data_IF_183224288494
#
_entry.id   IF_183224288494
#
_cell.length_a   1.000
_cell.length_b   1.000
_cell.length_c   1.000
_cell.angle_alpha   90.00
_cell.angle_beta   90.00
_cell.angle_gamma   90.00
#
_symmetry.space_group_name_H-M   'P 1'
#
loop_
_entity.id
_entity.type
_entity.pdbx_description
1 polymer ?
#
# COMPACT_ATOMS: atom_id res chain seq x y z
N UNK A 1 -9.80 6.51 -1.41
CA UNK A 1 -8.90 6.40 -1.19
C UNK A 1 -8.18 6.15 -2.87
N UNK A 2 -7.18 6.31 -2.71
CA UNK A 2 -6.05 6.06 -4.04
C UNK A 2 -5.82 4.78 -3.76
N UNK A 3 -5.96 3.93 -4.80
CA UNK A 3 -5.07 2.86 -5.43
C UNK A 3 -6.31 1.66 -4.75
N UNK A 4 -6.50 0.32 -5.24
CA UNK A 4 -6.72 -0.83 -4.16
C UNK A 4 -5.70 -1.58 -3.68
N UNK A 5 -5.74 -1.03 -2.02
CA UNK A 5 -5.01 -1.40 -1.13
C UNK A 5 -6.01 -2.33 -0.33
N UNK A 6 -6.65 -3.25 -0.81
CA UNK A 6 -7.02 -3.95 0.13
C UNK A 6 -6.49 -5.76 -0.69
N UNK A 7 -5.35 -5.64 0.42
CA UNK A 7 -4.94 -7.14 0.15
C UNK A 7 -4.88 -7.76 1.18
N UNK A 8 -6.10 -8.78 1.36
CA UNK A 8 -6.68 -8.84 2.97
C UNK A 8 -6.09 -10.05 3.33
N UNK A 9 -4.78 -10.56 2.82
CA UNK A 9 -4.31 -11.90 3.14
C UNK A 9 -3.31 -11.06 4.35
N UNK A 10 -2.01 -10.23 3.67
CA UNK A 10 -0.76 -9.95 4.08
C UNK A 10 -1.34 -9.32 6.05
N UNK A 11 -0.58 -9.84 6.89
CA UNK A 11 -0.84 -8.60 8.51
C UNK A 11 0.22 -7.82 8.21
N UNK A 12 1.30 -8.18 7.15
CA UNK A 12 2.20 -6.66 7.33
C UNK A 12 2.25 -6.32 6.18
N UNK A 13 1.88 -4.78 5.49
CA UNK A 13 1.78 -3.96 4.66
C UNK A 13 3.23 -4.09 3.66
N UNK A 14 2.70 -4.17 2.22
CA UNK A 14 3.44 -4.23 1.35
C UNK A 14 4.22 -2.62 1.09
N UNK A 15 5.71 -2.47 0.37
CA UNK A 15 6.55 -1.63 0.13
C UNK A 15 5.09 -0.46 -0.35
N UNK A 16 4.89 -0.88 -1.30
CA UNK A 16 3.67 -0.30 -2.29
C UNK A 16 2.47 0.82 -1.33
N UNK A 17 2.20 -0.07 -0.65
CA UNK A 17 1.17 0.59 0.70
C UNK A 17 1.82 1.44 1.67
N UNK A 18 3.12 1.38 2.09
CA UNK A 18 3.73 1.96 2.86
C UNK A 18 4.06 3.61 2.30
N UNK A 19 4.56 3.79 0.78
CA UNK A 19 4.99 4.60 0.19
C UNK A 19 3.63 5.36 -0.45
N UNK A 20 2.10 4.84 -1.00
CA UNK A 20 1.02 5.25 -1.66
C UNK A 20 -0.01 5.37 -1.62
N UNK A 21 -0.31 4.65 -0.02
CA UNK A 21 -1.42 4.80 0.72
C UNK A 21 -1.98 5.38 1.46
N UNK A 22 -3.10 6.32 0.95
CA UNK A 22 -3.53 7.72 1.45
C UNK A 22 -4.94 7.08 2.29
N UNK A 23 -4.38 7.53 3.69
CA UNK A 23 -5.32 7.56 4.74
C UNK A 23 -5.31 8.99 5.67
N UNK A 24 -6.01 9.20 6.00
CA UNK A 24 -6.80 9.91 7.12
C UNK A 24 -7.78 11.20 6.71
N UNK A 25 -7.57 12.81 6.66
CA UNK A 25 -9.12 13.55 6.56
C UNK A 25 -9.09 13.76 4.45
N UNK A 26 -9.96 12.93 4.25
CA UNK A 26 -10.40 12.80 2.86
C UNK A 26 -12.13 13.01 3.09
N UNK A 27 -13.02 13.67 1.77
CA UNK A 27 -14.14 13.48 1.27
C UNK A 27 -14.08 12.93 0.12
N UNK A 28 -15.07 12.35 -0.23
CA UNK A 28 -15.10 11.09 -1.30
C UNK A 28 -16.88 11.25 -1.66
N UNK A 29 -17.03 11.04 -3.86
CA UNK A 29 -17.76 10.56 -4.11
C UNK A 29 -18.17 9.37 -4.99
N UNK A 30 -18.94 8.86 -4.79
CA UNK A 30 -18.43 7.55 -5.12
C UNK A 30 -19.81 7.10 -6.03
N UNK A 31 -19.61 6.61 -7.03
CA UNK A 31 -20.43 5.39 -7.99
C UNK A 31 -20.52 4.07 -8.26
N UNK A 32 -21.56 3.38 -7.32
CA UNK A 32 -21.23 1.83 -7.49
C UNK A 32 -22.38 1.04 -8.39
N UNK A 33 -21.86 0.34 -9.13
CA UNK A 33 -22.80 -0.74 -9.55
C UNK A 33 -22.38 -2.10 -9.20
N UNK A 34 -23.13 -3.51 -9.96
CA UNK A 34 -22.17 -4.45 -9.25
C UNK A 34 -20.80 -4.81 -9.92
N UNK A 35 -20.85 -4.15 -11.07
CA UNK A 35 -19.60 -4.51 -12.06
C UNK A 35 -18.72 -3.41 -11.88
N UNK A 36 -19.11 -1.79 -11.72
CA UNK A 36 -18.29 -1.08 -11.35
C UNK A 36 -17.95 -0.24 -10.72
N UNK A 37 -17.00 0.30 -10.16
CA UNK A 37 -16.91 1.21 -8.83
C UNK A 37 -16.05 2.37 -9.11
N UNK A 38 -16.45 3.79 -9.16
CA UNK A 38 -15.77 4.70 -9.40
C UNK A 38 -15.80 5.38 -7.93
N UNK A 39 -14.85 6.26 -7.93
CA UNK A 39 -14.89 6.91 -6.50
C UNK A 39 -13.27 8.04 -6.80
N UNK A 40 -14.29 9.65 -6.44
CA UNK A 40 -13.87 10.50 -6.32
C UNK A 40 -13.42 11.19 -5.28
N UNK A 41 -12.00 11.29 -4.85
CA UNK A 41 -11.81 11.96 -3.68
C UNK A 41 -11.01 13.00 -3.60
N UNK A 42 -11.52 14.01 -2.06
CA UNK A 42 -10.64 15.52 -2.29
C UNK A 42 -9.99 15.12 -1.14
N UNK A 43 -8.08 15.67 -0.87
CA UNK A 43 -7.97 15.15 0.67
C UNK A 43 -7.25 16.83 0.68
N UNK A 44 -7.09 16.32 2.27
CA UNK A 44 -6.75 17.56 2.96
C UNK A 44 -5.31 17.28 3.13
N UNK A 45 -4.56 18.28 2.33
CA UNK A 45 -2.87 17.79 2.50
C UNK A 45 -2.12 18.84 3.31
N UNK A 46 -2.81 19.70 4.20
CA UNK A 46 -2.28 20.75 4.51
C UNK A 46 -1.88 20.25 6.02
N UNK A 47 -0.32 20.26 6.23
CA UNK A 47 0.53 20.13 6.84
C UNK A 47 0.34 20.81 8.28
N UNK A 48 -0.02 21.92 8.23
CA UNK A 48 -0.76 23.07 9.55
C UNK A 48 -1.72 22.04 10.15
N UNK A 49 -2.74 21.22 9.40
CA UNK A 49 -3.83 20.73 10.67
C UNK A 49 -3.51 19.49 10.62
N UNK A 50 -2.37 19.24 11.26
CA UNK A 50 -2.13 17.27 11.39
C UNK A 50 -2.84 16.44 11.70
N UNK A 51 -4.19 17.05 12.48
CA UNK A 51 -5.03 16.39 12.91
C UNK A 51 -6.14 15.60 11.41
N UNK A 52 -6.44 16.89 10.60
CA UNK A 52 -6.97 16.76 9.74
C UNK A 52 -6.04 16.41 7.96
N UNK A 53 -5.28 16.34 8.17
CA UNK A 53 -4.23 15.46 7.21
C UNK A 53 -4.74 14.34 6.61
N UNK A 54 -3.90 14.38 5.49
CA UNK A 54 -4.01 12.81 4.98
C UNK A 54 -2.16 12.46 4.64
N UNK A 55 -2.19 11.20 5.31
CA UNK A 55 -0.79 10.67 4.80
C UNK A 55 -0.60 10.15 3.18
N UNK A 56 0.46 10.34 3.07
CA UNK A 56 0.87 10.07 1.58
C UNK A 56 0.55 10.53 0.78
N UNK A 57 -0.16 12.27 1.36
CA UNK A 57 -0.45 13.37 0.21
C UNK A 57 -0.54 14.66 1.13
N UNK A 58 0.74 14.84 -0.42
CA UNK A 58 1.41 16.22 -0.09
C UNK A 58 0.71 17.10 -1.51
N UNK A 59 0.40 18.27 -1.08
CA UNK A 59 0.31 19.59 -2.18
C UNK A 59 0.60 20.93 -1.66
N UNK A 60 1.13 21.81 -2.45
CA UNK A 60 1.47 22.54 -2.65
C UNK A 60 0.27 23.40 -1.51
N UNK A 61 -0.78 23.45 -2.45
CA UNK A 61 -2.05 24.09 -2.37
C UNK A 61 -2.73 23.53 -1.25
N UNK A 62 -2.14 22.74 -0.66
CA UNK A 62 -3.21 21.91 0.55
C UNK A 62 -4.63 21.10 0.71
N UNK A 63 -4.56 20.78 -0.88
CA UNK A 63 -5.64 20.36 -1.50
C UNK A 63 -5.43 19.43 -2.14
N UNK A 64 -5.91 18.19 -2.29
CA UNK A 64 -5.33 17.21 -3.29
C UNK A 64 -6.41 16.48 -3.96
N UNK A 65 -6.68 15.45 -4.99
CA UNK A 65 -7.72 14.69 -5.69
C UNK A 65 -6.94 13.19 -6.06
N UNK A 66 -8.12 12.47 -5.72
CA UNK A 66 -7.52 11.20 -6.26
C UNK A 66 -8.70 10.84 -6.76
N UNK A 67 -8.57 9.81 -8.31
CA UNK A 67 -9.59 9.27 -9.06
C UNK A 67 -9.27 7.79 -8.80
N UNK A 68 -10.26 7.29 -8.64
CA UNK A 68 -10.34 5.40 -8.92
C UNK A 68 -11.29 4.91 -9.98
N UNK A 69 -11.11 4.49 -10.95
CA UNK A 69 -12.19 3.06 -11.04
C UNK A 69 -11.56 1.27 -11.19
N UNK A 70 -12.43 0.99 -11.05
CA UNK A 70 -12.54 -0.71 -10.41
C UNK A 70 -13.58 -1.20 -10.84
N UNK A 71 -13.49 -1.93 -12.14
CA UNK A 71 -14.25 -2.92 -12.76
C UNK A 71 -14.54 -4.42 -12.39
N UNK A 72 -15.27 -5.25 -11.79
CA UNK A 72 -15.38 -6.32 -11.58
C UNK A 72 -16.53 -7.20 -11.84
N UNK A 73 -15.55 -8.47 -12.29
CA UNK A 73 -16.40 -9.56 -13.44
C UNK A 73 -16.55 -10.56 -12.56
N UNK A 74 -17.86 -10.80 -12.19
CA UNK A 74 -17.93 -12.31 -11.16
C UNK A 74 -18.42 -13.36 -12.48
N UNK A 75 -17.69 -14.32 -12.21
CA UNK A 75 -17.63 -15.67 -12.97
C UNK A 75 -18.51 -16.94 -12.82
N UNK A 76 -18.68 -17.42 -13.63
CA UNK A 76 -20.02 -18.71 -13.55
C UNK A 76 -20.11 -19.42 -12.17
N UNK A 77 -19.00 -19.55 -10.94
CA UNK A 77 -19.12 -20.23 -9.94
C UNK A 77 -18.96 -19.00 -9.21
N UNK A 78 -20.20 -18.98 -7.96
CA UNK A 78 -20.37 -18.46 -6.90
C UNK A 78 -18.70 -18.25 -5.93
N UNK A 79 -18.27 -16.98 -5.84
CA UNK A 79 -17.38 -16.72 -5.18
C UNK A 79 -16.15 -16.71 -6.38
N UNK A 80 -15.97 -16.76 -7.22
CA UNK A 80 -14.44 -16.23 -8.13
C UNK A 80 -15.14 -15.31 -9.16
N UNK A 81 -14.36 -14.47 -9.48
CA UNK A 81 -14.30 -13.29 -9.64
C UNK A 81 -12.76 -12.75 -9.79
N UNK A 82 -12.93 -11.72 -11.16
CA UNK A 82 -11.39 -11.18 -11.47
C UNK A 82 -11.73 -9.60 -11.29
N UNK A 83 -10.65 -8.49 -10.84
CA UNK A 83 -11.59 -7.04 -11.12
C UNK A 83 -10.33 -6.54 -11.96
N UNK A 84 -10.28 -5.40 -12.74
CA UNK A 84 -8.96 -4.53 -12.95
C UNK A 84 -9.38 -2.74 -12.28
N UNK A 85 -8.50 -2.73 -11.83
CA UNK A 85 -8.50 -1.05 -11.40
C UNK A 85 -7.24 -0.25 -11.99
N UNK A 86 -7.37 1.27 -12.06
CA UNK A 86 -6.71 1.86 -12.53
C UNK A 86 -7.05 3.34 -11.19
N UNK A 87 -6.10 3.91 -11.06
CA UNK A 87 -6.12 5.42 -10.27
C UNK A 87 -5.58 6.21 -10.44
N UNK A 88 -5.53 7.48 -10.00
CA UNK A 88 -4.84 8.75 -10.51
C UNK A 88 -4.92 9.65 -9.13
N UNK A 89 -3.69 10.38 -8.45
CA UNK A 89 -3.45 11.58 -7.80
C UNK A 89 -2.81 12.19 -7.93
N UNK A 90 -3.28 13.59 -7.66
CA UNK A 90 -2.00 14.49 -7.74
C UNK A 90 -1.10 15.23 -6.68
N UNK A 91 -1.63 13.98 -5.37
CA UNK A 91 -1.32 14.19 -4.10
C UNK A 91 -0.04 12.92 -3.71
N UNK A 92 0.86 13.12 -3.83
CA UNK A 92 1.65 11.76 -2.87
C UNK A 92 2.64 12.50 -1.57
N UNK A 93 3.50 11.30 -0.75
CA UNK A 93 4.05 11.41 0.53
C UNK A 93 5.72 11.60 -0.65
N UNK A 94 5.67 12.11 -1.82
CA UNK A 94 6.92 12.92 -2.77
C UNK A 94 7.26 14.18 -2.76
N UNK A 95 8.22 14.62 -2.85
CA UNK A 95 8.17 16.09 -3.78
C UNK A 95 9.27 16.21 -4.69
N UNK A 96 8.78 16.79 -5.73
CA UNK A 96 9.30 17.08 -7.15
C UNK A 96 10.89 18.16 -6.55
N UNK A 97 11.38 18.41 -7.85
CA UNK A 97 12.07 19.40 -8.24
C UNK A 97 11.53 21.04 -7.39
N UNK A 98 12.18 21.68 -6.88
CA UNK A 98 11.62 23.26 -6.12
C UNK A 98 10.39 22.87 -5.48
N UNK A 99 10.59 21.67 -4.39
CA UNK A 99 8.94 21.14 -3.89
C UNK A 99 7.86 21.49 -4.79
N UNK A 100 8.09 21.23 -5.99
CA UNK A 100 6.89 20.62 -6.65
C UNK A 100 5.78 19.47 -6.26
N UNK A 101 4.48 19.46 -6.48
CA UNK A 101 3.88 18.32 -6.28
C UNK A 101 4.13 17.36 -7.00
N UNK A 102 4.13 15.89 -6.67
CA UNK A 102 4.10 14.74 -7.01
C UNK A 102 2.82 13.64 -7.42
N UNK A 103 2.48 13.57 -8.40
CA UNK A 103 1.29 12.52 -8.67
C UNK A 103 1.40 11.19 -9.25
N UNK A 104 0.61 10.33 -8.89
CA UNK A 104 1.08 9.09 -9.23
C UNK A 104 0.09 8.51 -10.23
N UNK A 105 0.10 7.33 -11.13
CA UNK A 105 -0.16 6.63 -11.98
C UNK A 105 -0.62 4.98 -11.08
N UNK A 106 -2.10 4.52 -10.73
CA UNK A 106 -1.85 2.97 -10.25
C UNK A 106 -2.18 2.13 -11.03
N UNK A 107 -2.04 0.85 -11.47
CA UNK A 107 -2.85 0.18 -11.85
C UNK A 107 -3.13 -1.53 -10.78
N UNK A 108 -3.94 -2.29 -10.93
CA UNK A 108 -4.09 -3.26 -9.97
C UNK A 108 -5.16 -4.18 -10.94
N UNK A 109 -4.83 -5.88 -10.25
CA UNK A 109 -5.42 -6.54 -10.97
C UNK A 109 -5.74 -7.64 -9.66
N UNK A 110 -7.09 -8.25 -9.82
CA UNK A 110 -7.44 -9.48 -8.72
C UNK A 110 -8.04 -10.37 -9.05
N UNK A 111 -7.48 -11.68 -8.48
CA UNK A 111 -8.47 -12.67 -9.26
C UNK A 111 -8.59 -14.12 -7.90
N UNK A 112 -10.04 -14.38 -8.02
CA UNK A 112 -10.12 -15.02 -7.04
C UNK A 112 -11.01 -16.32 -8.00
N UNK A 113 -10.39 -17.15 -7.78
CA UNK A 113 -11.10 -18.88 -8.32
C UNK A 113 -10.34 -19.87 -7.96
N UNK A 114 -12.02 -20.75 -7.67
CA UNK A 114 -11.67 -21.86 -6.44
C UNK A 114 -11.24 -21.38 -4.93
N UNK A 115 -10.44 -21.91 -4.71
CA UNK A 115 -9.45 -21.63 -3.55
C UNK A 115 -8.31 -20.47 -3.69
N UNK A 116 -7.98 -20.27 -4.85
CA UNK A 116 -6.70 -19.36 -5.14
C UNK A 116 -7.32 -18.00 -4.56
N UNK A 117 -6.36 -16.88 -4.10
CA UNK A 117 -6.70 -15.36 -4.53
C UNK A 117 -5.29 -15.69 -5.23
N UNK A 118 -5.21 -14.46 -6.51
CA UNK A 118 -4.03 -13.65 -6.65
C UNK A 118 -4.29 -11.87 -7.07
N UNK A 119 -3.16 -11.27 -6.23
CA UNK A 119 -3.58 -9.82 -6.30
C UNK A 119 -2.13 -9.31 -6.58
N UNK A 120 -2.56 -8.18 -7.86
CA UNK A 120 -1.47 -7.43 -8.61
C UNK A 120 -1.42 -5.84 -8.39
N UNK A 121 -0.58 -5.21 -7.66
CA UNK A 121 -1.01 -3.61 -8.16
C UNK A 121 0.46 -3.24 -8.13
N UNK A 122 0.88 -2.33 -9.18
CA UNK A 122 1.69 -1.88 -9.96
C UNK A 122 1.11 0.24 -10.08
N UNK A 123 2.31 0.75 -9.61
CA UNK A 123 2.12 2.30 -9.36
C UNK A 123 3.38 2.97 -10.14
N UNK A 124 3.50 3.81 -10.68
CA UNK A 124 4.17 5.01 -11.06
C UNK A 124 4.09 6.72 -10.56
N UNK A 125 4.91 6.92 -10.32
CA UNK A 125 5.01 8.84 -10.39
C UNK A 125 4.76 9.53 -11.49
N UNK A 126 4.24 10.21 -11.70
CA UNK A 126 4.15 11.26 -12.59
C UNK A 126 4.97 12.24 -13.17
N UNK A 127 6.32 12.16 -12.24
CA UNK A 127 7.31 13.21 -12.07
C UNK A 127 8.39 12.80 -11.15
N UNK A 128 9.24 13.60 -11.28
CA UNK A 128 10.49 12.89 -11.15
C UNK A 128 10.56 13.34 -9.56
N UNK A 129 11.17 12.29 -8.53
CA UNK A 129 11.17 12.71 -6.73
C UNK A 129 12.50 12.90 -6.48
N UNK A 130 12.43 13.83 -5.77
CA UNK A 130 13.88 14.46 -4.93
C UNK A 130 13.25 14.07 -3.94
N UNK A 131 12.67 13.49 -2.81
CA UNK A 131 12.37 13.05 -1.53
C UNK A 131 11.23 13.03 -1.07
N UNK A 132 11.20 12.38 0.14
CA UNK A 132 9.58 12.58 0.45
C UNK A 132 9.48 14.35 1.16
N UNK A 133 7.68 14.28 1.73
CA UNK A 133 7.16 15.59 1.96
C UNK A 133 7.11 15.07 3.48
N UNK A 134 6.77 16.06 4.43
CA UNK A 134 5.82 16.14 4.91
C UNK A 134 4.73 14.99 5.61
N UNK A 135 4.00 14.97 4.36
CA UNK A 135 3.00 13.63 4.44
C UNK A 135 3.31 12.76 4.54
N UNK A 136 4.62 12.12 4.14
CA UNK A 136 4.85 10.70 4.32
C UNK A 136 4.29 10.00 4.75
N UNK A 137 4.28 8.68 4.72
CA UNK A 137 3.97 7.67 6.19
C UNK A 137 5.11 7.74 6.92
N UNK A 138 6.78 7.59 6.08
CA UNK A 138 8.28 7.58 6.30
C UNK A 138 8.84 8.57 6.82
N UNK A 139 7.93 9.87 6.82
CA UNK A 139 8.45 11.32 7.56
C UNK A 139 8.14 11.20 9.20
N UNK A 140 9.48 11.40 9.96
CA UNK A 140 9.00 11.76 11.28
C UNK A 140 8.21 13.15 11.86
N UNK A 141 7.79 13.53 10.58
CA UNK A 141 6.56 14.73 10.97
C UNK A 141 5.72 14.46 10.69
N UNK A 142 5.09 13.39 10.62
CA UNK A 142 3.80 12.91 9.97
C UNK A 142 2.73 12.39 11.07
N UNK A 143 2.03 13.31 11.53
CA UNK A 143 1.35 12.89 12.63
C UNK A 143 0.02 12.63 12.28
N UNK A 144 -0.15 12.84 11.15
CA UNK A 144 -1.80 12.32 10.35
C UNK A 144 -2.15 10.89 10.12
N UNK A 145 -2.28 9.99 11.68
CA UNK A 145 -3.11 9.06 11.56
C UNK A 145 -2.32 7.78 10.80
N UNK A 146 -0.64 7.88 11.07
CA UNK A 146 0.38 6.25 10.73
C UNK A 146 -0.74 5.51 10.90
N UNK A 147 -1.54 4.46 10.08
CA UNK A 147 -2.24 3.29 10.71
C UNK A 147 -1.37 2.39 11.01
N UNK A 148 -1.77 1.54 11.25
CA UNK A 148 -0.76 0.01 11.73
C UNK A 148 0.02 -0.01 10.77
N UNK A 149 0.68 0.58 9.82
CA UNK A 149 2.24 0.47 9.53
C UNK A 149 3.13 0.87 9.47
N UNK A 150 3.68 1.01 10.99
CA UNK A 150 3.98 1.51 12.11
C UNK A 150 5.41 0.63 12.44
N UNK A 151 5.46 -0.86 11.98
CA UNK A 151 5.58 -1.94 12.63
C UNK A 151 7.12 -2.11 11.55
N UNK A 152 7.22 -1.62 10.35
CA UNK A 152 7.76 -2.22 8.67
C UNK A 152 8.06 -0.59 8.07
N UNK A 153 9.57 -0.34 8.50
CA UNK A 153 10.21 0.94 7.88
C UNK A 153 11.61 0.68 7.53
N UNK A 154 11.86 1.63 6.28
CA UNK A 154 13.64 1.48 6.82
C UNK A 154 14.08 2.50 7.67
N UNK A 155 14.87 1.81 8.48
CA UNK A 155 15.87 2.95 9.55
C UNK A 155 16.42 4.06 9.62
N UNK A 156 16.37 4.91 10.66
CA UNK A 156 16.42 5.84 10.48
C UNK A 156 17.74 6.74 9.31
N UNK A 157 18.82 5.81 9.55
CA UNK A 157 19.98 5.59 9.20
C UNK A 157 19.70 6.06 7.53
N UNK A 158 19.21 5.08 7.69
CA UNK A 158 18.59 5.21 5.57
C UNK A 158 18.08 6.41 5.49
N UNK A 159 16.99 6.64 5.52
CA UNK A 159 15.86 7.54 6.04
C UNK A 159 16.81 9.10 6.02
N UNK A 160 17.62 9.22 6.59
CA UNK A 160 18.68 10.45 6.58
C UNK A 160 19.74 10.22 5.50
N UNK A 161 19.84 9.47 4.95
CA UNK A 161 21.13 8.93 4.11
C UNK A 161 20.15 9.32 2.55
N UNK A 162 19.55 10.67 2.52
CA UNK A 162 18.54 10.72 1.05
C UNK A 162 17.95 9.94 0.58
N UNK A 163 17.21 9.38 0.76
CA UNK A 163 16.51 7.68 0.66
C UNK A 163 15.39 8.73 -0.31
N UNK A 164 15.00 8.16 -1.55
CA UNK A 164 14.01 8.70 -2.40
C UNK A 164 14.38 9.94 -2.96
N UNK A 165 15.41 10.09 -3.40
CA UNK A 165 16.35 11.33 -4.02
C UNK A 165 16.71 11.50 -5.11
N UNK A 166 16.84 10.65 -6.30
CA UNK A 166 17.62 10.49 -6.73
C UNK A 166 17.00 11.12 -7.99
N UNK A 167 16.04 12.01 -8.04
CA UNK A 167 15.63 13.10 -9.38
C UNK A 167 14.99 12.35 -10.20
N UNK A 168 14.88 10.68 -10.68
CA UNK A 168 13.98 10.15 -11.33
C UNK A 168 12.75 9.71 -10.69
N UNK A 169 11.83 9.35 -11.40
CA UNK A 169 10.27 8.72 -11.18
C UNK A 169 10.54 7.48 -9.56
N UNK A 170 9.52 7.23 -9.22
CA UNK A 170 9.59 6.37 -8.23
C UNK A 170 8.11 5.26 -8.70
N UNK A 171 8.65 3.71 -9.21
CA UNK A 171 8.17 3.22 -9.64
C UNK A 171 7.89 1.78 -8.46
N UNK A 172 6.58 1.22 -8.33
CA UNK A 172 6.58 0.06 -7.71
C UNK A 172 5.72 -0.88 -8.09
N UNK A 173 5.84 -2.12 -7.40
CA UNK A 173 5.09 -3.03 -7.97
C UNK A 173 4.70 -4.10 -6.06
N UNK A 174 3.63 -4.67 -6.16
CA UNK A 174 2.94 -5.82 -5.18
C UNK A 174 2.46 -7.23 -5.89
N UNK A 175 2.80 -7.92 -5.30
CA UNK A 175 1.97 -9.66 -5.84
C UNK A 175 1.61 -10.28 -4.15
N UNK A 176 0.61 -10.58 -4.98
CA UNK A 176 0.27 -11.52 -3.53
C UNK A 176 -0.59 -12.83 -4.28
N UNK A 177 -0.46 -13.73 -3.21
CA UNK A 177 -0.80 -15.01 -4.17
C UNK A 177 -1.49 -15.80 -2.48
N UNK A 178 -2.26 -16.38 -2.41
CA UNK A 178 -2.97 -17.49 -1.03
C UNK A 178 -3.76 -18.27 -1.31
N UNK A 179 -3.95 -19.62 -0.79
CA UNK A 179 -4.17 -20.54 -1.15
C UNK A 179 -5.77 -20.97 0.37
N UNK A 180 -6.80 -21.07 0.25
CA UNK A 180 -7.75 -21.66 1.22
C UNK A 180 -7.52 -22.91 1.35
N UNK A 181 -6.89 -23.63 1.92
CA UNK A 181 -7.00 -25.56 2.91
C UNK A 181 -8.20 -25.44 3.82
N UNK A 182 -8.75 -26.58 3.29
CA UNK A 182 -9.03 -27.35 4.75
C UNK A 182 -8.71 -28.03 5.43
N UNK A 183 -8.25 -27.78 7.33
CA UNK A 183 -7.88 -28.50 8.14
C UNK A 183 -8.62 -28.34 9.37
N UNK A 184 -8.99 -29.68 9.47
CA UNK A 184 -9.43 -29.65 10.92
C UNK A 184 -10.94 -29.23 10.64
N UNK A 185 -11.33 -29.01 9.57
CA UNK A 185 -12.43 -28.34 9.53
C UNK A 185 -12.72 -26.84 9.64
N UNK A 186 -11.97 -26.09 9.53
CA UNK A 186 -11.38 -25.28 9.43
C UNK A 186 -10.78 -24.58 8.05
N UNK A 187 -10.55 -23.28 7.63
CA UNK A 187 -9.84 -22.84 6.64
C UNK A 187 -8.58 -22.35 7.50
N UNK A 188 -7.71 -22.92 6.82
CA UNK A 188 -5.85 -22.18 6.69
C UNK A 188 -5.72 -22.25 5.55
N UNK A 189 -5.40 -20.79 5.90
CA UNK A 189 -5.07 -19.51 4.55
C UNK A 189 -3.45 -19.10 4.11
N UNK A 190 -2.61 -20.68 3.69
CA UNK A 190 -1.15 -19.90 3.31
C UNK A 190 -1.51 -19.20 2.35
N UNK A 191 -0.21 -17.75 2.98
CA UNK A 191 -0.01 -16.72 1.61
C UNK A 191 1.60 -16.62 1.66
N UNK A 192 2.13 -15.80 0.27
CA UNK A 192 2.91 -15.56 -0.06
C UNK A 192 2.98 -13.81 -0.21
N UNK A 193 3.80 -12.62 0.06
CA UNK A 193 3.71 -11.43 -1.12
C UNK A 193 5.09 -11.14 -1.30
N UNK A 194 5.23 -10.27 -2.52
CA UNK A 194 6.49 -9.43 -2.55
C UNK A 194 5.99 -7.82 -2.86
N UNK A 195 6.94 -7.19 -2.26
CA UNK A 195 6.74 -5.47 -3.09
C UNK A 195 8.19 -5.22 -3.34
N UNK A 196 8.55 -3.92 -3.97
CA UNK A 196 9.38 -3.53 -4.23
C UNK A 196 9.22 -1.90 -4.92
N UNK A 197 9.47 -1.11 -4.07
CA UNK A 197 9.61 0.54 -4.24
C UNK A 197 10.92 1.00 -5.21
N UNK A 198 10.93 0.98 -6.21
CA UNK A 198 12.64 1.28 -7.12
C UNK A 198 12.56 2.97 -7.91
N UNK A 199 13.55 3.57 -7.17
CA UNK A 199 13.31 5.13 -8.16
C UNK A 199 15.13 4.63 -8.72
N UNK A 200 16.13 4.17 -8.22
CA UNK A 200 17.52 4.01 -9.15
C UNK A 200 18.57 2.47 -8.31
N UNK A 201 19.24 2.30 -9.01
CA UNK A 201 20.59 1.32 -7.96
C UNK A 201 20.46 1.56 -7.11
N UNK A 202 20.88 2.60 -6.04
CA UNK A 202 21.16 3.28 -4.90
C UNK A 202 19.95 3.96 -4.30
N UNK A 203 18.78 3.85 -4.56
CA UNK A 203 17.43 4.28 -4.21
C UNK A 203 16.22 3.12 -4.31
N UNK A 204 15.89 2.51 -3.31
CA UNK A 204 15.25 1.33 -3.52
C UNK A 204 15.14 0.28 -2.39
N UNK A 205 13.49 0.02 -2.10
CA UNK A 205 13.00 -1.35 -1.05
C UNK A 205 12.46 -2.75 -1.74
N UNK A 206 12.79 -3.48 -1.29
CA UNK A 206 11.75 -4.44 -1.83
C UNK A 206 11.69 -5.24 -0.19
N UNK A 207 10.04 -5.71 0.47
CA UNK A 207 9.71 -6.83 0.92
C UNK A 207 9.59 -8.32 0.17
N UNK A 208 9.71 -9.40 0.79
CA UNK A 208 9.52 -10.51 0.51
C UNK A 208 8.57 -11.03 1.98
N UNK A 209 7.68 -11.72 1.68
CA UNK A 209 6.90 -12.22 2.77
C UNK A 209 6.33 -13.43 2.68
N UNK A 210 6.17 -14.38 3.70
CA UNK A 210 5.02 -16.03 3.31
C UNK A 210 4.66 -15.77 5.31
N UNK A 211 3.39 -16.27 5.32
CA UNK A 211 2.54 -16.55 6.40
C UNK A 211 1.81 -17.42 6.01
N UNK A 212 0.59 -17.78 7.27
CA UNK A 212 -0.26 -18.85 7.45
C UNK A 212 -1.49 -17.64 8.38
N UNK A 213 -2.69 -18.18 8.11
CA UNK A 213 -4.05 -17.40 8.95
C UNK A 213 -4.46 -18.99 8.90
N UNK A 214 -5.12 -19.52 10.23
CA UNK A 214 -5.87 -20.07 10.97
C UNK A 214 -7.40 -19.42 10.90
N UNK A 215 -8.48 -19.79 10.48
CA UNK A 215 -9.90 -19.40 10.85
C UNK A 215 -10.56 -20.10 12.27
N UNK A 216 -10.48 -19.64 13.26
CA UNK A 216 -10.88 -20.28 14.30
C UNK A 216 -12.26 -20.36 15.02
N UNK A 217 -13.29 -19.54 14.25
CA UNK A 217 -14.81 -19.03 14.12
C UNK A 217 -15.17 -18.04 14.03
N UNK A 218 -16.44 -17.82 13.44
CA UNK A 218 -16.75 -16.20 13.31
C UNK A 218 -15.96 -14.88 12.82
N UNK A 219 -15.32 -15.67 12.02
CA UNK A 219 -14.21 -14.91 11.34
C UNK A 219 -13.55 -14.14 12.46
N UNK A 220 -12.93 -14.65 13.73
CA UNK A 220 -11.62 -14.71 14.30
C UNK A 220 -10.55 -15.95 14.05
N UNK A 221 -9.67 -15.18 13.85
CA UNK A 221 -8.87 -15.64 13.25
C UNK A 221 -7.15 -15.91 14.40
N UNK A 222 -5.92 -16.76 13.72
CA UNK A 222 -4.83 -16.99 14.49
C UNK A 222 -3.54 -16.74 12.92
N UNK A 223 -2.52 -16.11 13.17
CA UNK A 223 -1.70 -15.47 12.32
C UNK A 223 -0.24 -15.92 12.99
N UNK A 224 0.47 -16.49 11.67
CA UNK A 224 1.95 -16.18 11.72
C UNK A 224 2.07 -15.61 10.54
N UNK A 225 2.82 -14.95 10.37
CA UNK A 225 3.94 -14.26 9.07
C UNK A 225 5.65 -14.11 9.56
N UNK A 226 6.18 -14.26 8.78
CA UNK A 226 7.61 -13.78 8.12
C UNK A 226 7.30 -12.56 6.99
N UNK A 227 8.65 -11.49 7.17
CA UNK A 227 8.87 -10.59 6.14
C UNK A 227 10.40 -10.47 6.21
N UNK A 228 10.96 -9.92 5.13
CA UNK A 228 12.22 -9.53 4.83
C UNK A 228 12.28 -8.23 4.23
N UNK A 229 12.61 -6.86 5.07
CA UNK A 229 12.79 -5.74 3.88
C UNK A 229 14.13 -5.42 4.03
N UNK A 230 14.08 -5.30 2.41
CA UNK A 230 15.36 -4.82 2.09
C UNK A 230 15.18 -3.36 1.74
N UNK A 231 15.95 -2.51 2.29
CA UNK A 231 16.11 -1.27 1.68
C UNK A 231 17.47 -0.29 1.43
N UNK A 232 17.78 0.24 0.70
CA UNK A 232 18.52 0.41 0.07
C UNK A 232 18.31 2.35 -0.10
N UNK A 233 19.75 2.71 0.63
CA UNK A 233 20.21 4.98 0.18
C UNK A 233 21.08 4.33 -0.26
N UNK A 234 21.93 5.88 -0.96
CA UNK A 234 23.33 5.91 -1.85
C UNK A 234 24.45 5.29 -1.11
N UNK A 235 24.06 5.40 0.13
CA UNK A 235 25.60 5.21 0.89
C UNK A 235 25.29 3.76 2.03
N UNK A 236 23.88 3.52 2.58
CA UNK A 236 23.77 2.76 3.42
C UNK A 236 22.47 1.44 2.72
N UNK A 237 22.79 0.42 2.92
CA UNK A 237 22.06 -0.92 2.45
C UNK A 237 21.77 -1.95 4.23
N UNK A 238 20.37 -1.58 4.03
CA UNK A 238 20.04 -2.81 5.37
C UNK A 238 19.09 -3.81 5.09
N UNK A 239 18.83 -5.09 6.32
CA UNK A 239 17.71 -5.74 5.90
C UNK A 239 17.41 -5.71 7.35
N UNK A 240 15.84 -5.83 7.00
CA UNK A 240 15.59 -6.42 8.42
C UNK A 240 14.57 -7.19 8.40
N UNK A 241 14.49 -8.06 9.23
CA UNK A 241 13.68 -9.67 9.66
C UNK A 241 12.53 -9.21 10.66
N UNK A 242 11.14 -9.86 9.69
CA UNK A 242 10.21 -9.41 11.14
C UNK A 242 9.13 -10.71 11.13
N UNK A 243 9.14 -10.93 12.28
CA UNK A 243 8.28 -12.30 12.66
C UNK A 243 7.10 -11.85 13.48
N UNK A 244 5.88 -11.76 12.81
CA UNK A 244 4.67 -11.41 13.59
C UNK A 244 3.66 -12.24 13.72
N UNK A 245 3.41 -12.23 15.10
CA UNK A 245 2.07 -12.91 15.43
C UNK A 245 0.85 -12.36 15.72
N UNK A 246 -0.21 -12.67 15.31
CA UNK A 246 -1.63 -12.06 15.46
C UNK A 246 -2.74 -13.16 15.66
N UNK A 247 -3.27 -12.47 16.49
CA UNK A 247 -4.77 -12.78 17.03
C UNK A 247 -5.49 -11.70 16.82
N UNK A 248 -6.59 -12.14 15.77
CA UNK A 248 -7.87 -11.17 15.79
C UNK A 248 -9.13 -11.76 15.81
N UNK A 249 -10.22 -11.27 17.23
CA UNK A 249 -11.08 -11.41 17.52
C UNK A 249 -12.29 -10.53 17.14
N UNK A 250 -13.22 -11.04 16.26
CA UNK A 250 -14.39 -10.74 15.83
C UNK A 250 -15.41 -10.80 17.31
N UNK A 251 -15.94 -10.00 18.13
CA UNK A 251 -16.68 -10.33 18.62
C UNK A 251 -17.86 -9.74 18.19
#
# INVERSE_FOLDING_TARGET
MFGNFDIVSNYVPTVTRQYFMQSGGNVNISYHTDSLHLNGVILSTNSSLPYLGTTNAGTNSGVGFSLNSKYVYEMETVGDYQFFGAAYTNATGFKGKGNSNVGAFDINYGLSYSKINFETEALITDSGVVGLNDSSALSPKNVAGAPFFGSIKPGIGVLLDNYMSGGGPVATWALNLSYTAEVFGRSLIPFIDYSHVFQDTHNYAYNYGAGVRYILFQGSWLGLDYANLTTRSPNIKESQNYLNINFTVYI
#
